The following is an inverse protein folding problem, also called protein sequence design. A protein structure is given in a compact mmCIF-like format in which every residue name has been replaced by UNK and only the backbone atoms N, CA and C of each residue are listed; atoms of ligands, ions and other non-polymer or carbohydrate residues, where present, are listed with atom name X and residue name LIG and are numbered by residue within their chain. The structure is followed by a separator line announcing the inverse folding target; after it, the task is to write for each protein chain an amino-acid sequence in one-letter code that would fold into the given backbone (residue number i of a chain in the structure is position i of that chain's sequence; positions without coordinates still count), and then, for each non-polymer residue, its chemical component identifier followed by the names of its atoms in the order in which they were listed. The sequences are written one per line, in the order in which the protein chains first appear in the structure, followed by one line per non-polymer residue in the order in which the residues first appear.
data_IF_616566264306
#
_entry.id   IF_616566264306
#
_cell.length_a   1.000
_cell.length_b   1.000
_cell.length_c   1.000
_cell.angle_alpha   90.00
_cell.angle_beta   90.00
_cell.angle_gamma   90.00
#
_symmetry.space_group_name_H-M   'P 1'
#
loop_
_entity.id
_entity.type
_entity.pdbx_description
1 polymer ?
#
# COMPACT_ATOMS: atom_id res chain seq x y z
N UNK A 1 11.00 -15.34 -9.51
CA UNK A 1 9.72 -14.10 -9.46
C UNK A 1 10.13 -14.03 -11.01
N UNK A 2 8.35 -14.22 -11.34
CA UNK A 2 8.04 -13.48 -12.81
C UNK A 2 7.97 -12.51 -13.34
N UNK A 3 8.54 -11.98 -13.87
CA UNK A 3 8.27 -10.43 -14.28
C UNK A 3 6.93 -10.13 -15.12
N UNK A 4 6.18 -9.31 -14.22
CA UNK A 4 4.75 -8.42 -13.60
C UNK A 4 4.97 -7.70 -14.74
N UNK A 5 4.77 -7.23 -16.14
CA UNK A 5 4.12 -6.04 -16.49
C UNK A 5 3.64 -4.85 -15.87
N UNK A 6 4.51 -3.49 -15.29
CA UNK A 6 3.92 -2.38 -14.84
C UNK A 6 2.44 -1.74 -15.99
N UNK A 7 1.47 -1.98 -15.01
CA UNK A 7 -0.11 -1.54 -15.26
C UNK A 7 -0.31 -0.43 -14.91
N UNK A 8 -0.57 0.88 -15.90
CA UNK A 8 -0.66 2.15 -15.95
C UNK A 8 -1.35 2.70 -16.71
N UNK A 9 -2.62 3.27 -16.30
CA UNK A 9 -3.59 3.81 -17.97
C UNK A 9 -3.01 4.91 -18.04
N UNK A 10 -2.03 5.40 -17.35
CA UNK A 10 -0.87 6.52 -18.38
C UNK A 10 -0.11 6.05 -19.05
N UNK A 11 0.49 4.71 -19.07
CA UNK A 11 1.15 4.16 -19.51
C UNK A 11 1.09 3.65 -21.10
N UNK A 12 -0.29 2.66 -20.89
CA UNK A 12 -1.13 1.89 -21.71
C UNK A 12 -1.93 3.27 -22.69
N UNK A 13 -2.21 4.40 -21.90
CA UNK A 13 -2.96 5.08 -23.50
C UNK A 13 -1.85 6.45 -23.04
N UNK A 14 -1.04 6.46 -23.68
CA UNK A 14 0.30 7.93 -23.67
C UNK A 14 -0.46 8.61 -24.13
N UNK A 15 -2.01 9.08 -25.12
CA UNK A 15 -2.22 10.14 -26.04
C UNK A 15 -3.55 10.69 -25.08
N UNK A 16 -3.71 10.61 -24.39
CA UNK A 16 -5.07 11.41 -23.23
C UNK A 16 -4.27 12.95 -23.25
N UNK A 17 -5.27 13.67 -23.63
CA UNK A 17 -4.90 15.32 -23.50
C UNK A 17 -4.63 15.62 -22.41
N UNK A 18 -3.65 16.02 -21.95
CA UNK A 18 -3.30 17.07 -21.22
C UNK A 18 -4.35 17.77 -20.65
N UNK A 19 -4.57 18.16 -19.30
CA UNK A 19 -5.61 19.60 -18.97
C UNK A 19 -5.01 20.62 -19.52
N UNK A 20 -5.29 21.73 -19.65
CA UNK A 20 -4.69 23.33 -19.79
C UNK A 20 -4.40 23.74 -18.58
N UNK A 21 -2.63 23.71 -18.27
CA UNK A 21 -2.04 24.04 -17.09
C UNK A 21 -2.55 25.61 -16.70
N UNK A 22 -3.50 26.29 -17.56
CA UNK A 22 -3.78 27.47 -17.19
C UNK A 22 -5.15 27.46 -15.85
N UNK A 23 -5.65 26.34 -16.37
CA UNK A 23 -7.24 26.45 -15.17
C UNK A 23 -6.82 26.01 -13.11
N UNK A 24 -5.33 25.57 -13.49
CA UNK A 24 -4.64 25.66 -11.89
C UNK A 24 -4.85 26.83 -11.85
N UNK A 25 -4.91 28.22 -12.12
CA UNK A 25 -4.88 29.67 -11.72
C UNK A 25 -5.96 29.77 -10.58
N UNK A 26 -7.00 29.43 -10.30
CA UNK A 26 -7.91 29.35 -8.59
C UNK A 26 -7.37 28.63 -8.05
N UNK A 27 -6.93 27.56 -8.67
CA UNK A 27 -6.24 26.46 -7.01
C UNK A 27 -4.94 27.64 -6.79
N UNK A 28 -3.85 27.95 -7.42
CA UNK A 28 -2.87 28.72 -6.99
C UNK A 28 -3.19 29.94 -6.16
N UNK A 29 -4.34 30.59 -6.79
CA UNK A 29 -4.53 31.63 -5.59
C UNK A 29 -4.99 31.15 -3.98
N UNK A 30 -5.83 30.17 -4.34
CA UNK A 30 -6.12 29.97 -2.89
C UNK A 30 -4.69 29.05 -1.95
N UNK A 31 -4.14 28.32 -2.52
CA UNK A 31 -2.83 28.07 -1.88
C UNK A 31 -1.99 28.96 -1.34
N UNK A 32 -2.03 30.28 -2.28
CA UNK A 32 -1.02 31.23 -1.37
C UNK A 32 -1.47 32.09 -0.63
N UNK A 33 -3.03 32.04 -0.45
CA UNK A 33 -3.79 32.57 0.72
C UNK A 33 -3.90 32.08 2.13
N UNK A 34 -3.28 32.70 2.71
CA UNK A 34 -3.14 32.20 4.46
C UNK A 34 -4.26 31.34 5.13
N UNK A 35 -5.78 31.85 4.63
CA UNK A 35 -6.83 31.48 5.08
C UNK A 35 -7.05 30.63 5.54
N UNK A 36 -8.07 29.45 6.73
CA UNK A 36 -7.58 28.47 7.08
C UNK A 36 -8.62 27.88 6.00
N UNK A 37 -8.42 26.54 5.52
CA UNK A 37 -9.50 25.41 4.74
C UNK A 37 -10.30 24.75 5.95
N UNK A 38 -11.70 25.15 5.92
CA UNK A 38 -12.56 24.35 6.97
C UNK A 38 -13.21 23.46 6.21
N UNK A 39 -12.88 23.04 5.35
CA UNK A 39 -13.64 21.93 4.43
C UNK A 39 -12.77 21.66 3.21
N UNK A 40 -13.92 21.06 2.18
CA UNK A 40 -13.44 20.70 1.02
C UNK A 40 -13.62 21.72 -0.41
N UNK A 41 -12.78 22.04 -0.77
CA UNK A 41 -12.59 23.31 -1.74
C UNK A 41 -12.42 22.71 -3.61
N UNK A 42 -13.20 22.53 -4.16
CA UNK A 42 -13.31 22.02 -5.88
C UNK A 42 -12.99 23.27 -6.39
N UNK A 43 -11.93 22.98 -7.41
CA UNK A 43 -11.40 23.61 -8.27
C UNK A 43 -11.77 23.24 -9.60
N UNK A 44 -11.19 23.77 -10.77
CA UNK A 44 -11.91 23.13 -12.37
C UNK A 44 -10.56 22.51 -12.33
N UNK A 45 -9.57 22.28 -11.50
CA UNK A 45 -8.35 21.09 -11.38
C UNK A 45 -8.42 20.61 -10.14
N UNK A 46 -9.22 19.97 -9.25
CA UNK A 46 -8.67 19.50 -8.17
C UNK A 46 -9.79 19.71 -7.45
N UNK A 47 -8.73 19.45 -5.91
CA UNK A 47 -9.45 20.18 -4.18
C UNK A 47 -8.31 20.05 -3.26
N UNK A 48 -9.10 21.01 -2.78
CA UNK A 48 -7.86 21.30 -1.51
C UNK A 48 -9.07 20.61 0.02
N UNK A 49 -8.27 20.04 0.35
CA UNK A 49 -9.16 19.62 1.99
C UNK A 49 -8.96 19.99 3.14
N UNK A 50 -9.99 20.35 4.14
CA UNK A 50 -9.64 20.64 5.38
C UNK A 50 -8.58 20.01 6.20
N UNK A 51 -8.19 18.99 5.82
CA UNK A 51 -7.24 18.04 5.86
C UNK A 51 -5.17 18.49 5.36
N UNK A 52 -5.75 19.20 4.86
CA UNK A 52 -4.32 19.50 4.12
C UNK A 52 -4.15 18.79 2.96
N UNK A 53 -5.16 18.08 2.43
CA UNK A 53 -4.76 17.14 1.00
C UNK A 53 -5.23 18.46 -0.06
N UNK A 54 -3.71 18.34 -0.91
CA UNK A 54 -3.88 18.78 -2.21
C UNK A 54 -4.46 17.34 -3.53
N UNK A 55 -5.62 17.74 -3.77
CA UNK A 55 -6.06 16.71 -4.11
C UNK A 55 -5.94 16.75 -5.94
N UNK A 56 -4.81 16.27 -6.77
CA UNK A 56 -5.20 16.51 -7.99
C UNK A 56 -4.94 14.99 -8.97
N UNK A 57 -5.83 13.86 -8.21
CA UNK A 57 -5.22 12.44 -9.12
C UNK A 57 -6.22 12.37 -10.13
N UNK A 58 -5.68 12.02 -11.23
CA UNK A 58 -6.44 11.88 -12.40
C UNK A 58 -7.48 13.12 -13.85
N UNK A 59 -5.74 14.12 -13.15
CA UNK A 59 -6.08 15.42 -13.81
C UNK A 59 -5.52 15.55 -15.21
N UNK A 60 -4.71 14.84 -15.72
CA UNK A 60 -3.75 14.85 -16.61
C UNK A 60 -2.93 16.03 -17.36
N UNK A 61 -2.17 16.38 -15.75
CA UNK A 61 -1.86 17.65 -15.58
C UNK A 61 -0.07 17.66 -16.12
N UNK A 62 0.06 16.59 -16.67
CA UNK A 62 1.34 16.14 -17.43
C UNK A 62 2.72 17.17 -16.66
N UNK A 63 3.99 17.20 -16.86
CA UNK A 63 5.01 18.08 -16.23
C UNK A 63 4.96 19.36 -16.16
N UNK A 64 4.26 19.81 -17.35
CA UNK A 64 4.28 21.57 -17.12
C UNK A 64 2.86 21.98 -16.04
N UNK A 65 1.94 21.19 -15.74
CA UNK A 65 1.08 21.20 -14.85
C UNK A 65 1.91 20.95 -13.39
N UNK A 66 2.24 19.63 -13.61
CA UNK A 66 3.42 19.43 -12.15
C UNK A 66 4.26 20.86 -12.02
N UNK A 67 5.04 21.34 -12.47
CA UNK A 67 6.04 22.65 -12.66
C UNK A 67 4.99 23.91 -12.21
N UNK A 68 3.80 23.89 -12.53
CA UNK A 68 3.16 25.14 -11.77
C UNK A 68 2.85 24.83 -10.39
N UNK A 69 2.14 23.45 -10.39
CA UNK A 69 1.64 23.37 -9.08
C UNK A 69 2.53 23.25 -7.82
N UNK A 70 3.50 22.49 -7.85
CA UNK A 70 4.19 21.76 -7.02
C UNK A 70 4.96 22.71 -6.25
N UNK A 71 5.69 24.02 -6.82
CA UNK A 71 5.96 24.89 -5.86
C UNK A 71 5.14 25.81 -5.01
N UNK A 72 3.96 25.93 -5.82
CA UNK A 72 2.63 26.53 -4.89
C UNK A 72 2.14 25.65 -3.65
N UNK A 73 2.25 24.96 -4.23
CA UNK A 73 1.96 23.88 -2.67
C UNK A 73 2.79 23.57 -1.85
N UNK A 74 3.89 23.81 -1.99
CA UNK A 74 4.65 23.43 -0.96
C UNK A 74 5.35 24.80 -0.38
N UNK A 75 5.03 25.95 -1.09
CA UNK A 75 5.01 27.04 -0.40
C UNK A 75 3.62 27.09 0.66
N UNK A 76 2.77 26.96 0.58
CA UNK A 76 1.26 26.72 0.99
C UNK A 76 1.35 26.06 2.62
N UNK A 77 0.51 27.58 3.11
CA UNK A 77 0.59 26.74 4.44
C UNK A 77 -0.78 25.26 4.67
N UNK A 78 -1.36 25.32 3.94
CA UNK A 78 -2.32 24.21 4.31
C UNK A 78 -1.74 22.88 3.60
N UNK A 79 -0.68 22.43 2.21
CA UNK A 79 -0.42 21.36 1.83
C UNK A 79 0.19 20.66 2.81
N UNK A 80 -0.15 19.65 3.14
CA UNK A 80 0.32 18.38 4.16
C UNK A 80 0.35 17.27 3.56
N UNK A 81 -0.45 16.74 2.14
CA UNK A 81 -0.75 15.73 1.17
C UNK A 81 -0.97 16.26 -0.17
N UNK A 82 0.69 15.54 -1.14
CA UNK A 82 0.28 15.54 -2.13
C UNK A 82 -0.14 14.79 -3.14
N UNK A 83 -1.15 14.63 -4.06
CA UNK A 83 -2.20 13.84 -4.24
C UNK A 83 -2.12 14.13 -5.81
N UNK A 84 -0.91 12.93 -6.54
CA UNK A 84 -0.25 13.87 -7.74
C UNK A 84 -1.00 12.53 -8.61
N UNK A 85 -1.52 11.37 -8.44
CA UNK A 85 -2.00 10.15 -9.30
C UNK A 85 -2.35 10.52 -10.39
N UNK A 86 -1.86 9.16 -11.29
CA UNK A 86 -2.41 9.32 -12.58
C UNK A 86 -2.57 10.46 -13.45
N UNK A 87 -1.26 11.56 -13.25
CA UNK A 87 -1.10 12.52 -14.05
C UNK A 87 -0.09 12.71 -15.37
N UNK A 88 0.60 11.03 -15.95
CA UNK A 88 1.47 11.56 -16.91
C UNK A 88 2.58 12.38 -16.82
N UNK A 89 3.32 12.70 -15.33
CA UNK A 89 4.58 14.03 -15.04
C UNK A 89 5.75 13.10 -15.45
N UNK A 90 5.89 12.02 -15.91
CA UNK A 90 7.22 11.29 -16.38
C UNK A 90 8.24 11.93 -14.96
N UNK A 91 9.48 11.08 -15.77
CA UNK A 91 10.69 11.23 -14.55
C UNK A 91 11.10 13.11 -14.50
N UNK A 92 10.27 13.66 -15.52
CA UNK A 92 10.35 15.22 -15.68
C UNK A 92 9.63 16.03 -14.28
N UNK A 93 8.19 15.49 -14.07
CA UNK A 93 7.27 16.03 -12.75
C UNK A 93 8.31 15.23 -11.61
N UNK A 94 9.22 14.38 -11.65
CA UNK A 94 9.74 13.43 -10.57
C UNK A 94 10.68 14.68 -10.19
N UNK A 95 11.56 15.05 -11.13
CA UNK A 95 13.11 15.93 -10.95
C UNK A 95 12.07 18.12 -10.02
N UNK A 96 10.99 18.01 -11.21
CA UNK A 96 10.02 19.23 -10.27
C UNK A 96 9.77 18.86 -8.67
N UNK A 97 9.60 17.66 -8.85
CA UNK A 97 8.84 17.32 -7.03
C UNK A 97 10.33 18.06 -6.03
N UNK A 98 11.11 16.52 -6.54
CA UNK A 98 12.71 16.72 -5.89
C UNK A 98 13.19 17.85 -5.68
N UNK A 99 13.31 19.45 -6.74
CA UNK A 99 13.47 20.46 -6.84
C UNK A 99 13.22 22.02 -6.00
N UNK A 100 11.38 21.16 -5.55
CA UNK A 100 10.69 22.42 -4.85
C UNK A 100 10.72 21.20 -3.56
N UNK A 101 10.99 20.42 -2.78
CA UNK A 101 11.24 20.06 -1.87
C UNK A 101 12.64 20.54 -0.78
N UNK A 102 12.29 21.94 -0.21
CA UNK A 102 13.24 23.10 0.64
C UNK A 102 13.01 22.27 1.87
N UNK A 103 13.92 22.18 2.89
CA UNK A 103 14.14 22.17 4.30
C UNK A 103 12.62 23.21 4.76
N UNK A 104 11.59 22.11 5.31
CA UNK A 104 10.51 22.87 6.22
C UNK A 104 9.22 22.79 5.10
N UNK A 105 9.35 22.37 4.07
CA UNK A 105 8.25 22.15 3.16
C UNK A 105 7.01 21.68 3.58
N UNK A 106 6.56 21.42 4.77
CA UNK A 106 5.85 20.62 5.96
C UNK A 106 4.74 19.36 4.85
N UNK A 107 5.52 19.22 4.35
CA UNK A 107 4.67 17.89 3.07
C UNK A 107 5.39 16.53 4.24
N UNK A 108 3.99 15.63 3.89
CA UNK A 108 4.29 14.52 4.51
C UNK A 108 3.83 13.11 4.01
N UNK A 109 2.93 13.51 3.01
CA UNK A 109 2.93 12.09 2.11
C UNK A 109 2.65 13.07 0.50
N UNK A 110 3.72 11.96 -0.24
CA UNK A 110 3.44 12.22 -1.87
C UNK A 110 3.05 10.82 -2.14
N UNK A 111 2.13 10.73 -2.85
CA UNK A 111 1.19 10.18 -3.69
C UNK A 111 1.27 10.24 -4.86
N UNK A 112 2.13 9.23 -5.73
CA UNK A 112 2.50 9.61 -6.90
C UNK A 112 2.92 8.47 -7.88
N UNK A 113 1.45 7.78 -7.46
CA UNK A 113 0.67 6.38 -8.46
C UNK A 113 0.69 6.59 -9.64
N UNK A 114 0.99 5.64 -10.71
CA UNK A 114 0.78 5.66 -11.92
C UNK A 114 1.05 7.31 -12.86
N UNK A 115 2.27 7.27 -13.16
CA UNK A 115 2.98 8.56 -13.58
C UNK A 115 4.16 8.64 -14.57
N UNK A 116 4.50 7.29 -15.04
CA UNK A 116 5.39 6.77 -15.73
C UNK A 116 6.84 7.43 -14.98
N UNK A 117 6.84 7.47 -13.78
CA UNK A 117 8.02 7.69 -13.24
C UNK A 117 8.79 6.65 -13.69
N UNK A 118 10.02 6.62 -14.35
CA UNK A 118 10.99 5.78 -14.86
C UNK A 118 11.91 5.55 -13.62
N UNK A 119 13.06 4.83 -13.48
CA UNK A 119 14.48 4.68 -12.70
C UNK A 119 14.68 5.64 -12.35
N UNK A 120 15.23 6.55 -13.25
CA UNK A 120 15.97 7.77 -13.32
C UNK A 120 15.33 8.76 -12.21
N UNK A 121 13.79 8.85 -12.46
CA UNK A 121 12.58 10.03 -11.71
C UNK A 121 12.91 9.57 -10.34
N UNK A 122 12.67 8.13 -9.96
CA UNK A 122 12.64 7.23 -8.94
C UNK A 122 14.25 7.49 -8.19
N UNK A 123 15.18 7.93 -8.80
CA UNK A 123 16.40 8.03 -8.36
C UNK A 123 16.59 9.29 -7.70
N UNK A 124 16.04 10.34 -8.66
CA UNK A 124 16.49 11.98 -8.43
C UNK A 124 15.53 12.07 -7.04
N UNK A 125 14.04 11.35 -6.96
CA UNK A 125 13.66 11.75 -5.59
C UNK A 125 13.86 10.90 -4.33
N UNK A 126 14.78 10.15 -5.20
CA UNK A 126 15.29 8.85 -3.54
C UNK A 126 16.42 10.47 -3.13
N UNK A 127 17.19 10.27 -4.23
CA UNK A 127 18.69 11.86 -3.89
C UNK A 127 17.88 12.91 -2.85
N UNK A 128 16.50 13.23 -2.95
CA UNK A 128 16.52 14.49 -2.47
C UNK A 128 15.73 13.85 -1.13
N UNK A 129 15.08 12.77 -0.73
CA UNK A 129 14.15 12.59 0.06
C UNK A 129 15.48 11.43 1.37
N UNK A 130 16.56 11.46 0.65
CA UNK A 130 18.05 10.88 1.70
C UNK A 130 18.42 11.75 2.83
N UNK A 131 18.10 12.77 2.74
CA UNK A 131 17.68 14.58 3.82
C UNK A 131 17.07 15.06 4.09
N UNK A 132 15.65 14.30 3.79
CA UNK A 132 14.07 14.81 4.11
C UNK A 132 14.19 14.31 5.46
N UNK A 133 13.37 15.41 5.96
CA UNK A 133 13.27 15.02 7.82
C UNK A 133 11.50 15.03 7.84
N UNK A 134 10.75 15.34 6.34
CA UNK A 134 9.13 15.72 7.07
C UNK A 134 8.21 14.80 6.00
N UNK A 135 8.63 14.07 4.93
CA UNK A 135 7.78 13.12 4.15
C UNK A 135 7.62 11.53 5.15
N UNK A 136 6.50 11.18 5.49
CA UNK A 136 6.77 9.94 6.48
C UNK A 136 5.94 8.70 5.46
N UNK A 137 5.51 9.49 4.28
CA UNK A 137 4.51 8.20 3.07
C UNK A 137 5.20 8.83 1.76
N UNK A 138 5.93 7.77 0.80
CA UNK A 138 6.17 7.49 -0.81
C UNK A 138 5.00 6.91 -1.44
N UNK A 139 5.00 7.13 -2.10
CA UNK A 139 3.79 5.87 -3.11
C UNK A 139 3.65 5.93 -4.57
N UNK A 140 4.42 5.41 -5.00
CA UNK A 140 5.19 4.88 -6.34
C UNK A 140 4.75 4.14 -7.12
N UNK A 141 3.58 3.28 -6.77
CA UNK A 141 3.16 2.23 -7.23
C UNK A 141 2.61 2.65 -8.70
N UNK A 142 2.95 1.35 -9.78
CA UNK A 142 2.73 1.75 -10.97
C UNK A 142 3.24 2.46 -11.85
N UNK A 143 4.48 2.63 -10.94
CA UNK A 143 5.27 3.86 -12.00
C UNK A 143 6.15 2.29 -12.52
N UNK A 144 7.51 2.71 -13.82
CA UNK A 144 8.07 1.84 -14.37
C UNK A 144 9.50 1.97 -13.35
N UNK A 145 9.63 1.85 -11.97
CA UNK A 145 10.88 2.00 -11.49
C UNK A 145 12.08 1.35 -11.65
N UNK A 146 11.78 0.19 -11.73
CA UNK A 146 12.41 -1.27 -12.25
C UNK A 146 13.62 -1.28 -10.78
N UNK A 147 14.85 -2.11 -11.19
CA UNK A 147 15.12 -2.57 -9.95
C UNK A 147 16.32 -1.33 -9.89
N UNK A 148 16.64 -0.93 -11.12
CA UNK A 148 17.69 0.17 -10.87
C UNK A 148 17.13 1.35 -10.27
N UNK A 149 15.86 1.67 -10.61
CA UNK A 149 15.22 3.08 -9.34
C UNK A 149 14.86 2.08 -7.53
N UNK A 150 14.37 1.12 -7.86
CA UNK A 150 14.33 0.20 -6.31
C UNK A 150 15.54 0.29 -5.65
N UNK A 151 16.87 -0.41 -6.23
CA UNK A 151 17.98 0.13 -5.92
C UNK A 151 18.19 1.56 -5.05
N UNK A 152 17.72 2.95 -5.84
CA UNK A 152 17.72 4.01 -5.59
C UNK A 152 17.60 4.41 -4.48
N UNK A 153 16.22 3.95 -4.34
CA UNK A 153 15.28 4.01 -2.89
C UNK A 153 15.84 3.47 -1.80
N UNK A 154 16.02 1.87 -1.86
CA UNK A 154 17.14 1.26 -1.16
C UNK A 154 18.18 2.53 -0.25
N UNK A 155 19.09 2.30 -1.56
CA UNK A 155 20.09 3.81 -0.92
C UNK A 155 19.69 4.50 -0.36
N UNK A 156 18.24 5.31 -0.70
CA UNK A 156 17.94 6.91 0.24
C UNK A 156 17.52 6.01 1.42
N UNK A 157 16.90 4.77 1.70
CA UNK A 157 16.45 4.32 2.93
C UNK A 157 17.76 4.07 3.84
N UNK A 158 18.84 3.64 3.39
CA UNK A 158 20.07 3.54 4.34
C UNK A 158 20.43 5.20 5.41
N UNK A 159 19.90 5.87 4.48
CA UNK A 159 19.96 8.07 5.36
C UNK A 159 18.86 8.14 5.73
N UNK A 160 17.78 7.92 5.49
CA UNK A 160 16.43 8.82 5.79
C UNK A 160 16.22 8.13 6.78
N UNK A 161 15.28 8.94 8.08
CA UNK A 161 14.78 8.18 8.87
C UNK A 161 13.03 8.46 9.44
N UNK A 162 12.69 9.67 8.48
CA UNK A 162 10.77 10.24 8.36
C UNK A 162 10.40 9.32 7.76
N UNK A 163 10.54 8.27 6.74
CA UNK A 163 9.25 7.64 5.92
C UNK A 163 9.89 6.03 6.81
N UNK A 164 8.03 5.82 6.89
CA UNK A 164 7.35 4.86 7.51
C UNK A 164 6.58 4.07 6.81
N UNK A 165 6.12 4.48 5.71
CA UNK A 165 5.32 4.18 4.45
C UNK A 165 6.01 4.07 2.98
N UNK A 166 6.02 3.20 2.62
CA UNK A 166 6.61 2.99 1.01
C UNK A 166 5.21 2.13 0.19
N UNK A 167 5.38 2.84 -0.95
CA UNK A 167 4.92 1.87 -1.77
C UNK A 167 5.39 1.59 -2.95
N UNK A 168 5.78 0.34 -3.13
CA UNK A 168 6.50 -0.04 -4.59
C UNK A 168 5.60 -1.42 -5.26
N UNK A 169 4.03 -1.01 -5.37
CA UNK A 169 3.44 -2.18 -6.17
C UNK A 169 3.43 -1.85 -7.10
N UNK A 170 3.60 -3.08 -8.17
CA UNK A 170 3.79 -2.75 -9.48
C UNK A 170 4.44 -2.25 -9.73
N UNK A 171 5.93 -2.20 -9.37
CA UNK A 171 7.04 -1.38 -9.78
C UNK A 171 7.98 -1.84 -10.77
N UNK A 172 8.13 -2.98 -11.33
CA UNK A 172 8.97 -3.72 -11.25
C UNK A 172 10.08 -3.96 -10.24
N UNK A 173 9.63 -4.05 -9.23
CA UNK A 173 10.36 -4.05 -8.24
C UNK A 173 11.80 -5.53 -8.40
N UNK A 174 11.66 -6.58 -9.03
CA UNK A 174 12.88 -7.48 -9.18
C UNK A 174 13.46 -8.12 -8.29
N UNK A 175 13.88 -9.49 -8.14
CA UNK A 175 14.77 -10.15 -7.22
C UNK A 175 15.38 -9.05 -6.39
N UNK A 176 16.50 -7.88 -7.50
CA UNK A 176 17.68 -7.58 -6.98
C UNK A 176 17.14 -6.18 -5.93
N UNK A 177 16.23 -5.61 -6.82
CA UNK A 177 15.41 -4.09 -6.05
C UNK A 177 15.15 -5.07 -4.29
N UNK A 178 13.91 -6.22 -4.62
CA UNK A 178 13.76 -6.27 -3.37
C UNK A 178 15.01 -7.05 -1.71
N UNK A 179 15.96 -7.62 -2.71
CA UNK A 179 17.39 -7.68 -1.76
C UNK A 179 17.92 -6.29 -1.64
N UNK A 180 18.35 -5.05 -2.10
CA UNK A 180 18.40 -4.28 -1.69
C UNK A 180 17.84 -3.34 -0.95
N UNK A 181 16.14 -3.73 -1.10
CA UNK A 181 15.59 -3.52 0.10
C UNK A 181 15.88 -3.33 1.31
N UNK A 182 15.61 -4.83 1.49
CA UNK A 182 16.25 -5.41 2.76
C UNK A 182 17.72 -5.15 3.11
N UNK A 183 19.38 -5.41 2.36
CA UNK A 183 19.62 -4.76 3.02
C UNK A 183 19.81 -3.74 3.45
N UNK A 184 19.43 -2.56 2.89
CA UNK A 184 18.79 -1.03 3.36
C UNK A 184 18.17 -1.19 4.96
N UNK A 185 17.12 -1.83 4.87
CA UNK A 185 15.74 -1.95 6.23
C UNK A 185 16.59 -2.89 7.26
N UNK A 186 17.11 -3.50 6.75
CA UNK A 186 17.97 -4.48 8.15
C UNK A 186 19.01 -2.87 8.70
N UNK A 187 19.56 -2.17 8.39
CA UNK A 187 20.51 -1.27 9.05
C UNK A 187 19.96 -0.32 9.37
N UNK A 188 18.72 0.02 9.36
CA UNK A 188 17.89 1.09 9.76
C UNK A 188 17.70 1.56 10.94
N UNK A 189 17.85 2.83 11.68
CA UNK A 189 17.87 2.78 13.29
C UNK A 189 16.54 3.03 13.18
N UNK A 190 15.62 3.33 12.48
CA UNK A 190 14.21 4.03 12.73
C UNK A 190 13.28 2.95 11.82
N UNK A 191 12.64 1.79 11.96
CA UNK A 191 12.19 0.83 11.29
C UNK A 191 11.08 1.49 10.13
N UNK A 192 11.26 0.87 8.91
CA UNK A 192 10.02 0.93 8.24
C UNK A 192 8.81 0.10 8.49
N UNK A 193 7.73 1.26 8.46
CA UNK A 193 6.18 0.21 9.33
C UNK A 193 5.51 -0.58 8.28
N UNK A 194 5.38 0.26 7.34
CA UNK A 194 4.13 -0.04 6.62
C UNK A 194 5.07 -0.73 4.84
N UNK A 195 5.07 -1.71 4.65
CA UNK A 195 5.62 -2.03 3.08
C UNK A 195 4.56 -2.51 2.05
N UNK A 196 4.41 -2.03 1.25
CA UNK A 196 3.35 -2.18 0.23
C UNK A 196 4.30 -3.18 -1.52
N UNK A 197 4.42 -4.32 -1.56
CA UNK A 197 5.08 -4.80 -2.89
C UNK A 197 4.25 -5.64 -3.49
N UNK A 198 3.02 -5.63 -3.48
CA UNK A 198 2.25 -6.75 -4.11
C UNK A 198 2.19 -6.12 -5.75
N UNK A 199 1.52 -7.19 -6.69
CA UNK A 199 1.48 -7.09 -8.00
C UNK A 199 3.27 -6.87 -8.92
N UNK A 200 4.28 -7.58 -8.18
CA UNK A 200 5.67 -7.90 -8.74
C UNK A 200 5.80 -9.12 -9.28
N UNK A 201 5.57 -9.80 -9.25
CA UNK A 201 5.39 -11.49 -9.72
C UNK A 201 6.41 -11.98 -8.44
N UNK A 202 6.37 -11.71 -7.15
CA UNK A 202 7.25 -12.35 -5.90
C UNK A 202 6.44 -14.05 -5.97
N UNK A 203 7.78 -14.61 -6.41
CA UNK A 203 7.43 -16.44 -6.09
C UNK A 203 7.69 -16.94 -4.58
N UNK A 204 7.50 -18.31 -4.84
CA UNK A 204 8.21 -19.13 -3.31
C UNK A 204 9.53 -18.55 -2.85
N UNK A 205 10.27 -18.27 -4.29
CA UNK A 205 11.50 -17.85 -4.65
C UNK A 205 12.20 -17.20 -3.50
N UNK A 206 11.50 -16.21 -3.27
CA UNK A 206 11.75 -14.86 -2.63
C UNK A 206 11.04 -14.42 -0.98
N UNK A 207 10.27 -15.16 -1.11
CA UNK A 207 9.61 -15.75 0.17
C UNK A 207 10.64 -15.38 1.78
N UNK A 208 11.79 -16.39 1.21
CA UNK A 208 12.61 -15.33 2.18
C UNK A 208 13.04 -14.51 2.83
N UNK A 209 13.42 -13.74 1.44
CA UNK A 209 13.35 -11.80 1.85
C UNK A 209 12.40 -11.24 2.26
N UNK A 210 10.77 -11.43 2.16
CA UNK A 210 10.03 -11.10 2.87
C UNK A 210 9.83 -11.69 4.17
N UNK A 211 10.07 -12.67 4.63
CA UNK A 211 10.42 -13.33 5.97
C UNK A 211 11.39 -12.10 6.46
N UNK A 212 12.68 -12.19 6.20
CA UNK A 212 13.56 -11.26 6.40
C UNK A 212 13.12 -9.74 6.80
N UNK A 213 12.78 -9.35 5.97
CA UNK A 213 11.88 -7.58 5.90
C UNK A 213 11.31 -7.65 6.92
N UNK A 214 10.34 -8.75 7.11
CA UNK A 214 9.65 -8.93 8.54
C UNK A 214 10.17 -9.33 10.07
N UNK A 215 11.09 -10.34 10.14
CA UNK A 215 12.10 -10.81 11.17
C UNK A 215 12.75 -10.16 11.58
N UNK A 216 13.49 -9.53 10.68
CA UNK A 216 14.84 -8.57 11.38
C UNK A 216 14.71 -7.73 10.84
N UNK A 217 14.33 -6.53 9.48
CA UNK A 217 14.00 -5.52 9.33
C UNK A 217 12.85 -4.78 9.95
N UNK A 218 12.31 -5.44 10.73
CA UNK A 218 11.27 -4.89 11.84
C UNK A 218 10.13 -4.40 11.02
N UNK A 219 9.71 -4.73 9.62
CA UNK A 219 8.49 -4.38 9.12
C UNK A 219 7.14 -4.78 9.83
N UNK A 220 6.32 -4.08 10.11
CA UNK A 220 4.90 -4.54 11.19
C UNK A 220 3.78 -4.32 9.77
N UNK A 221 3.68 -3.95 8.93
CA UNK A 221 3.17 -4.19 8.26
C UNK A 221 3.21 -4.49 6.30
N UNK A 222 2.81 -6.11 6.08
CA UNK A 222 3.53 -6.20 4.55
C UNK A 222 2.27 -6.60 3.95
N UNK A 223 2.25 -5.49 3.28
CA UNK A 223 1.16 -5.80 1.93
C UNK A 223 1.68 -6.33 0.56
N UNK A 224 1.52 -7.48 0.36
CA UNK A 224 1.97 -7.98 -0.97
C UNK A 224 1.13 -9.27 -1.56
N UNK A 225 -0.34 -8.11 -1.83
CA UNK A 225 -1.07 -8.69 -3.08
C UNK A 225 -1.23 -9.35 -4.32
N UNK A 226 -0.98 -9.84 -5.16
CA UNK A 226 -1.15 -9.83 -6.51
C UNK A 226 -0.39 -10.60 -7.10
N UNK A 227 0.65 -11.39 -5.96
CA UNK A 227 2.24 -12.12 -6.05
C UNK A 227 1.98 -13.55 -6.21
N UNK A 228 2.47 -14.55 -6.16
CA UNK A 228 2.48 -15.75 -6.36
C UNK A 228 3.26 -16.62 -5.24
N UNK A 229 3.10 -16.11 -4.23
CA UNK A 229 3.52 -16.89 -3.21
C UNK A 229 3.24 -18.66 -2.74
N UNK A 230 2.19 -18.74 -3.08
CA UNK A 230 1.30 -20.25 -2.65
C UNK A 230 1.59 -20.08 -1.24
N UNK A 231 1.43 -21.91 -1.14
CA UNK A 231 1.41 -22.39 0.15
C UNK A 231 3.15 -22.10 0.93
N UNK A 232 3.86 -22.21 0.05
CA UNK A 232 4.94 -22.61 0.57
C UNK A 232 5.86 -21.06 1.45
N UNK A 233 5.38 -19.78 0.43
CA UNK A 233 5.41 -18.90 0.67
C UNK A 233 4.89 -18.30 1.79
N UNK A 234 3.39 -18.84 1.89
CA UNK A 234 2.64 -18.49 3.00
C UNK A 234 3.16 -19.09 4.17
N UNK A 235 3.74 -20.32 4.35
CA UNK A 235 4.43 -20.89 5.41
C UNK A 235 5.56 -20.17 6.19
N UNK A 236 6.41 -20.10 4.83
CA UNK A 236 7.87 -18.79 5.43
C UNK A 236 7.03 -17.56 5.57
N UNK A 237 6.45 -16.82 5.52
CA UNK A 237 5.94 -15.54 6.20
C UNK A 237 5.44 -15.90 7.95
N UNK A 238 4.65 -16.88 7.86
CA UNK A 238 4.10 -17.46 9.10
C UNK A 238 4.94 -17.76 10.29
N UNK A 239 6.08 -18.58 9.96
CA UNK A 239 7.39 -18.85 10.35
C UNK A 239 8.06 -17.03 11.05
N UNK A 240 8.32 -16.52 10.02
CA UNK A 240 8.78 -14.89 10.06
C UNK A 240 7.47 -14.15 11.23
N UNK A 241 6.44 -14.63 11.24
CA UNK A 241 5.67 -13.77 12.12
C UNK A 241 5.66 -14.20 13.26
N UNK A 242 5.80 -15.61 13.66
CA UNK A 242 6.22 -16.27 15.22
C UNK A 242 7.26 -15.40 15.57
N UNK A 243 8.49 -15.62 14.81
CA UNK A 243 10.06 -15.20 15.30
C UNK A 243 10.19 -13.59 15.50
N UNK A 244 9.37 -12.95 15.15
CA UNK A 244 8.94 -11.27 15.01
C UNK A 244 9.12 -10.97 16.32
N UNK A 245 8.59 -11.51 17.43
CA UNK A 245 8.09 -11.09 18.53
C UNK A 245 7.49 -10.02 19.13
N UNK A 246 6.63 -9.59 17.58
CA UNK A 246 5.92 -8.39 17.93
C UNK A 246 4.46 -8.86 17.21
N UNK A 247 3.21 -8.66 16.87
CA UNK A 247 2.14 -8.58 16.13
C UNK A 247 2.58 -8.27 14.63
N UNK A 248 2.00 -8.84 13.67
CA UNK A 248 2.32 -8.23 12.50
C UNK A 248 0.94 -8.08 11.59
N UNK A 249 1.16 -7.38 10.37
CA UNK A 249 -0.20 -7.05 9.52
C UNK A 249 0.22 -7.91 7.98
N UNK A 250 -0.36 -8.77 7.49
CA UNK A 250 -0.35 -9.42 6.10
C UNK A 250 -1.54 -8.91 5.23
N UNK A 251 -1.21 -8.33 3.82
CA UNK A 251 -2.10 -8.53 3.28
C UNK A 251 -1.89 -9.28 1.95
N UNK A 252 -2.13 -10.46 2.10
CA UNK A 252 -1.62 -11.76 0.81
C UNK A 252 -2.67 -11.45 0.04
N UNK A 253 -3.92 -11.23 -0.39
CA UNK A 253 -4.59 -11.49 -1.28
C UNK A 253 -4.06 -12.04 -2.62
N UNK A 254 -4.94 -12.93 -3.18
CA UNK A 254 -4.12 -12.94 -4.76
C UNK A 254 -3.00 -13.48 -4.64
N UNK A 255 -2.46 -14.77 -4.11
CA UNK A 255 -1.19 -15.24 -3.34
C UNK A 255 -1.04 -16.88 -4.17
N UNK A 256 -2.06 -17.14 -5.15
CA UNK A 256 -2.30 -18.83 -4.63
C UNK A 256 -2.30 -19.70 -3.53
N UNK A 257 -2.76 -18.84 -2.50
CA UNK A 257 -2.65 -19.81 -1.04
C UNK A 257 -3.87 -20.43 -1.09
N UNK A 258 -3.42 -21.62 -0.82
CA UNK A 258 -4.65 -22.28 -0.70
C UNK A 258 -4.63 -23.08 0.97
N UNK A 259 -5.25 -24.15 1.24
CA UNK A 259 -5.57 -24.53 2.46
C UNK A 259 -4.25 -24.85 3.50
N UNK A 260 -3.16 -24.88 3.22
CA UNK A 260 -2.26 -25.64 3.86
C UNK A 260 -1.26 -24.32 4.41
N UNK A 261 -1.01 -23.54 3.32
CA UNK A 261 -0.75 -22.21 3.21
C UNK A 261 -1.55 -21.37 4.73
N UNK A 262 -3.27 -21.35 4.35
CA UNK A 262 -3.95 -21.01 5.73
C UNK A 262 -3.72 -21.57 6.77
N UNK A 263 -3.58 -22.68 6.82
CA UNK A 263 -3.38 -23.55 8.12
C UNK A 263 -1.97 -23.05 8.87
N UNK A 264 -0.60 -22.86 8.26
CA UNK A 264 0.68 -22.45 8.27
C UNK A 264 -0.01 -20.82 9.18
N UNK A 265 -0.75 -19.94 8.13
CA UNK A 265 -1.33 -19.04 8.68
C UNK A 265 -2.30 -19.25 10.16
N UNK A 266 -2.68 -19.73 10.00
CA UNK A 266 -3.56 -19.89 11.20
C UNK A 266 -2.94 -20.34 12.68
N UNK A 267 -2.17 -21.33 12.40
CA UNK A 267 -1.09 -21.56 13.32
C UNK A 267 -0.10 -20.87 14.19
N UNK A 268 -0.34 -19.80 13.57
CA UNK A 268 0.61 -18.39 14.26
C UNK A 268 -0.04 -17.03 14.69
N UNK A 269 -1.38 -17.06 14.34
CA UNK A 269 -2.59 -16.13 14.52
C UNK A 269 -2.70 -15.55 15.83
N UNK A 270 -1.67 -16.22 16.76
CA UNK A 270 -1.11 -15.43 18.08
C UNK A 270 -0.26 -14.30 17.29
N UNK A 271 0.50 -14.34 16.74
CA UNK A 271 1.47 -13.10 16.20
C UNK A 271 0.59 -12.74 15.32
N UNK A 272 -0.16 -12.04 14.62
CA UNK A 272 -0.93 -11.86 13.56
C UNK A 272 -2.18 -10.91 14.30
N UNK A 273 -2.00 -9.22 13.59
CA UNK A 273 -3.32 -8.48 14.54
C UNK A 273 -3.76 -8.38 12.65
N UNK A 274 -3.44 -8.37 11.74
CA UNK A 274 -4.67 -8.65 10.65
C UNK A 274 -3.79 -9.00 9.60
N UNK A 275 -5.14 -9.73 9.07
CA UNK A 275 -4.71 -11.09 8.08
C UNK A 275 -5.83 -10.99 7.08
N UNK A 276 -5.63 -10.05 5.60
CA UNK A 276 -6.10 -10.12 4.54
C UNK A 276 -6.03 -11.32 3.09
N UNK A 277 -6.62 -12.41 3.15
CA UNK A 277 -6.72 -13.08 1.88
C UNK A 277 -7.84 -12.86 0.73
N UNK A 278 -8.17 -11.91 1.35
CA UNK A 278 -9.12 -12.01 0.09
C UNK A 278 -8.85 -11.37 -1.32
N UNK A 279 -9.77 -11.26 -2.35
CA UNK A 279 -9.16 -10.99 -3.76
C UNK A 279 -8.89 -9.53 -4.00
N UNK A 280 -7.65 -8.72 -4.18
CA UNK A 280 -7.19 -7.64 -4.63
C UNK A 280 -7.98 -7.38 -6.18
N UNK A 281 -8.53 -6.31 -6.46
CA UNK A 281 -8.69 -5.33 -7.35
C UNK A 281 -7.45 -5.80 -8.58
N UNK A 282 -6.66 -5.77 -8.34
CA UNK A 282 -5.54 -5.89 -9.17
C UNK A 282 -5.03 -7.08 -9.68
N UNK A 283 -5.91 -8.13 -8.97
CA UNK A 283 -5.58 -10.01 -9.19
C UNK A 283 -5.79 -10.24 -10.58
N UNK A 284 -6.69 -9.57 -11.69
CA UNK A 284 -7.54 -9.92 -12.82
C UNK A 284 -6.33 -9.18 -13.88
N UNK A 285 -6.03 -7.86 -13.77
CA UNK A 285 -5.27 -7.18 -14.22
C UNK A 285 -3.49 -7.65 -14.11
N UNK A 286 -3.75 -8.18 -13.38
CA UNK A 286 -1.94 -8.79 -13.05
C UNK A 286 -1.71 -10.14 -13.57
N UNK A 287 -2.81 -10.98 -13.62
CA UNK A 287 -2.94 -12.32 -13.74
C UNK A 287 -2.26 -12.98 -12.61
N UNK A 288 -2.96 -12.60 -11.41
CA UNK A 288 -2.43 -13.21 -11.03
C UNK A 288 -3.55 -14.68 -10.01
N UNK A 289 -2.66 -15.58 -9.64
CA UNK A 289 -3.40 -16.86 -8.83
C UNK A 289 -4.66 -16.31 -7.48
N UNK A 290 -5.50 -16.58 -7.53
CA UNK A 290 -6.62 -16.76 -6.62
C UNK A 290 -6.01 -17.19 -5.48
N UNK A 291 -6.41 -17.02 -4.06
CA UNK A 291 -6.03 -17.71 -3.13
C UNK A 291 -7.23 -18.58 -2.92
N UNK A 292 -7.48 -19.93 -2.23
CA UNK A 292 -8.40 -20.53 -2.52
C UNK A 292 -8.35 -21.77 -1.33
N UNK A 293 -8.32 -20.83 -0.20
CA UNK A 293 -8.14 -21.54 1.44
C UNK A 293 -9.21 -22.48 1.42
N UNK A 294 -10.47 -22.11 1.04
CA UNK A 294 -11.98 -23.01 1.02
C UNK A 294 -12.32 -23.08 2.61
N UNK A 295 -13.39 -23.75 3.18
CA UNK A 295 -13.74 -24.06 4.07
C UNK A 295 -12.77 -24.65 5.19
N UNK A 296 -11.87 -25.18 4.55
CA UNK A 296 -10.67 -25.76 5.59
C UNK A 296 -10.09 -25.22 6.36
N UNK A 297 -9.56 -24.10 5.24
CA UNK A 297 -8.53 -22.93 6.04
C UNK A 297 -9.25 -22.09 6.63
N UNK A 298 -10.75 -21.79 6.31
CA UNK A 298 -12.00 -21.65 7.80
C UNK A 298 -11.80 -21.79 9.13
N UNK A 299 -11.89 -23.17 9.17
CA UNK A 299 -11.99 -24.24 9.90
C UNK A 299 -10.62 -23.96 10.43
N UNK A 300 -9.27 -24.14 10.25
CA UNK A 300 -7.75 -23.79 10.53
C UNK A 300 -8.24 -22.72 11.45
N UNK A 301 -8.68 -21.31 11.03
CA UNK A 301 -8.91 -19.99 11.26
C UNK A 301 -9.59 -20.24 12.64
N UNK A 302 -11.29 -20.93 12.13
CA UNK A 302 -11.61 -20.68 13.55
C UNK A 302 -10.87 -21.42 14.77
N UNK A 303 -10.51 -22.68 14.82
CA UNK A 303 -9.52 -23.24 15.79
C UNK A 303 -8.93 -22.37 16.53
N UNK A 304 -7.87 -21.78 15.72
CA UNK A 304 -6.74 -20.70 15.83
C UNK A 304 -7.13 -18.98 16.23
N UNK A 305 -8.56 -18.88 16.55
CA UNK A 305 -9.62 -17.50 16.85
C UNK A 305 -9.25 -17.04 18.33
N UNK A 306 -9.77 -18.25 19.21
CA UNK A 306 -9.77 -18.10 20.50
C UNK A 306 -8.77 -17.72 21.11
N UNK A 307 -8.84 -16.03 21.52
CA UNK A 307 -7.53 -15.59 22.70
C UNK A 307 -6.58 -14.86 21.43
N UNK A 308 -6.55 -15.14 20.07
CA UNK A 308 -5.02 -14.97 19.32
C UNK A 308 -6.01 -13.10 19.33
N UNK A 309 -5.09 -12.25 18.78
CA UNK A 309 -4.85 -10.95 18.95
C UNK A 309 -5.69 -10.15 17.68
N UNK A 310 -6.19 -11.22 16.86
CA UNK A 310 -6.44 -10.69 15.13
C UNK A 310 -7.61 -9.75 15.37
N UNK A 311 -7.53 -9.03 14.71
CA UNK A 311 -8.76 -7.83 14.63
C UNK A 311 -8.93 -7.75 13.06
N UNK A 312 -8.33 -8.25 11.91
CA UNK A 312 -8.69 -8.29 10.94
C UNK A 312 -8.50 -9.37 10.02
N UNK A 313 -9.64 -9.85 9.32
CA UNK A 313 -9.86 -11.39 8.77
C UNK A 313 -10.04 -11.15 7.52
N UNK A 314 -9.69 -11.00 6.58
CA UNK A 314 -10.30 -11.34 4.92
C UNK A 314 -10.15 -12.49 3.90
N UNK A 315 -11.32 -12.91 3.96
CA UNK A 315 -11.37 -14.18 3.39
C UNK A 315 -12.70 -14.41 1.85
N UNK A 316 -12.95 -13.38 1.61
CA UNK A 316 -13.48 -12.26 0.14
C UNK A 316 -13.41 -13.55 -0.59
N UNK A 317 -13.81 -14.26 -1.62
CA UNK A 317 -13.22 -14.94 -2.76
C UNK A 317 -12.37 -15.77 -2.42
N UNK A 318 -12.22 -16.87 -1.44
CA UNK A 318 -11.15 -17.47 -1.27
C UNK A 318 -11.71 -19.15 -1.26
N UNK A 319 -12.86 -19.00 -1.65
CA UNK A 319 -13.67 -20.44 -1.72
C UNK A 319 -14.33 -20.63 -0.80
N UNK A 320 -14.37 -19.90 0.12
CA UNK A 320 -15.15 -20.05 1.36
C UNK A 320 -16.47 -19.82 1.02
N UNK A 321 -17.30 -20.84 1.65
CA UNK A 321 -18.71 -21.45 1.44
C UNK A 321 -20.04 -20.69 2.92
N UNK A 322 -21.09 -20.78 2.16
CA UNK A 322 -21.55 -20.42 3.95
C UNK A 322 -21.22 -21.54 4.78
N UNK A 323 -21.08 -22.72 5.20
CA UNK A 323 -20.29 -23.81 5.87
C UNK A 323 -19.18 -23.52 6.58
N UNK A 324 -18.45 -22.88 5.60
CA UNK A 324 -16.73 -22.47 6.39
C UNK A 324 -17.19 -20.91 7.34
N UNK A 325 -18.12 -20.67 6.73
CA UNK A 325 -18.40 -19.13 7.71
C UNK A 325 -19.09 -19.09 8.61
N UNK A 326 -19.89 -20.08 8.50
CA UNK A 326 -20.89 -20.31 10.10
C UNK A 326 -20.00 -21.12 10.77
N UNK A 327 -18.83 -22.08 10.63
CA UNK A 327 -17.80 -22.74 11.85
C UNK A 327 -16.96 -21.68 11.88
N UNK A 328 -16.20 -20.55 11.20
CA UNK A 328 -15.87 -19.38 11.96
C UNK A 328 -16.63 -18.59 12.73
N UNK A 329 -17.88 -18.35 12.27
CA UNK A 329 -18.91 -17.27 13.04
C UNK A 329 -19.00 -18.10 14.37
N UNK A 330 -19.14 -19.75 14.31
CA UNK A 330 -19.40 -20.09 15.87
C UNK A 330 -17.76 -19.76 17.28
N UNK A 331 -16.85 -19.12 16.21
CA UNK A 331 -15.93 -19.36 16.92
C UNK A 331 -15.33 -17.61 17.46
N UNK A 332 -16.38 -16.97 16.91
CA UNK A 332 -16.48 -15.50 16.97
C UNK A 332 -17.21 -15.66 18.44
N UNK A 333 -16.59 -15.59 19.79
CA UNK A 333 -17.48 -15.38 21.07
C UNK A 333 -16.98 -13.68 21.48
N UNK A 334 -17.62 -13.79 22.73
CA UNK A 334 -17.10 -12.39 22.82
C UNK A 334 -16.02 -11.69 23.59
N UNK A 335 -14.90 -12.40 24.08
CA UNK A 335 -13.47 -12.55 24.28
C UNK A 335 -12.77 -11.63 22.62
N UNK A 336 -13.40 -12.21 21.93
CA UNK A 336 -13.02 -12.11 20.04
C UNK A 336 -12.74 -10.09 19.75
N UNK A 337 -11.72 -9.70 19.51
CA UNK A 337 -11.07 -8.81 18.90
C UNK A 337 -11.26 -8.29 17.80
N UNK A 338 -11.94 -9.50 17.00
CA UNK A 338 -12.38 -8.87 15.44
C UNK A 338 -13.28 -7.42 15.46
N UNK A 339 -12.68 -6.72 14.56
CA UNK A 339 -13.08 -5.43 13.93
C UNK A 339 -13.78 -5.49 12.56
N UNK A 340 -13.27 -6.36 11.74
CA UNK A 340 -13.58 -6.69 10.42
C UNK A 340 -13.45 -8.34 10.05
N UNK A 341 -14.07 -8.41 9.09
CA UNK A 341 -14.53 -10.13 8.82
C UNK A 341 -14.55 -10.01 7.34
N UNK A 342 -13.89 -9.80 6.41
CA UNK A 342 -13.76 -10.13 4.76
C UNK A 342 -14.95 -11.21 4.39
N UNK A 343 -16.31 -10.99 4.06
CA UNK A 343 -17.11 -12.40 3.46
C UNK A 343 -17.32 -12.45 2.11
N UNK A 344 -16.66 -13.19 1.31
CA UNK A 344 -17.61 -13.17 -0.35
C UNK A 344 -18.83 -12.92 -0.57
N UNK A 345 -18.89 -13.07 -2.02
CA UNK A 345 -21.02 -13.15 -2.27
C UNK A 345 -21.14 -14.18 -1.91
N UNK A 346 -20.55 -15.44 -1.72
CA UNK A 346 -20.90 -16.70 -1.63
C UNK A 346 -22.07 -17.12 -0.32
N UNK A 347 -21.28 -16.23 0.50
CA UNK A 347 -22.02 -16.19 1.85
C UNK A 347 -23.24 -15.62 1.97
N UNK A 348 -24.35 -16.72 2.84
CA UNK A 348 -25.37 -15.96 3.17
C UNK A 348 -25.30 -14.86 4.11
N UNK A 349 -26.43 -14.07 3.36
CA UNK A 349 -26.70 -12.64 3.86
C UNK A 349 -26.82 -12.69 5.74
N UNK A 350 -27.73 -13.32 6.30
CA UNK A 350 -28.26 -13.81 7.75
C UNK A 350 -26.55 -14.01 8.46
N UNK A 351 -25.46 -14.70 7.99
CA UNK A 351 -24.26 -15.11 8.59
C UNK A 351 -23.38 -13.84 8.89
N UNK A 352 -23.67 -12.61 7.35
CA UNK A 352 -22.55 -11.86 7.74
C UNK A 352 -23.24 -10.64 8.78
N UNK A 353 -24.89 -10.83 8.78
CA UNK A 353 -25.35 -9.64 9.74
C UNK A 353 -24.93 -10.35 10.98
N UNK A 354 -24.94 -11.80 10.89
CA UNK A 354 -24.56 -12.12 12.44
C UNK A 354 -22.76 -12.16 12.76
N UNK A 355 -22.17 -11.70 12.06
CA UNK A 355 -21.17 -11.39 11.80
C UNK A 355 -20.79 -9.73 12.31
N UNK A 356 -21.76 -8.75 11.43
CA UNK A 356 -21.68 -7.53 12.02
C UNK A 356 -22.34 -7.03 13.69
N UNK A 357 -22.95 -8.29 14.16
CA UNK A 357 -23.38 -8.04 15.46
C UNK A 357 -22.62 -8.57 16.71
N UNK A 358 -21.82 -9.14 16.04
CA UNK A 358 -20.22 -9.50 16.75
C UNK A 358 -19.00 -8.98 17.36
N UNK A 359 -18.77 -8.05 15.91
CA UNK A 359 -17.52 -7.80 15.53
C UNK A 359 -17.34 -6.31 16.47
N UNK A 360 -16.09 -6.22 16.82
CA UNK A 360 -15.83 -4.83 17.49
C UNK A 360 -15.89 -3.67 16.69
N UNK A 361 -16.08 -2.60 17.12
CA UNK A 361 -15.92 -1.09 16.61
C UNK A 361 -14.53 -0.86 15.66
N UNK A 362 -14.52 -0.75 14.32
CA UNK A 362 -12.85 -0.41 13.28
C UNK A 362 -12.40 0.31 13.67
N UNK A 363 -10.90 -0.21 14.35
CA UNK A 363 -10.08 1.12 14.86
C UNK A 363 -9.76 2.22 13.52
N UNK A 364 -9.59 3.70 13.56
CA UNK A 364 -9.40 4.31 12.64
C UNK A 364 -7.97 3.72 12.08
N UNK A 365 -7.79 3.92 10.22
CA UNK A 365 -6.99 3.81 9.21
C UNK A 365 -5.82 4.63 10.27
N UNK A 366 -4.62 4.15 10.17
CA UNK A 366 -3.08 4.60 10.00
C UNK A 366 -2.92 6.34 9.26
N UNK A 367 -2.97 7.12 9.60
CA UNK A 367 -3.19 8.37 8.76
C UNK A 367 -2.38 8.74 7.72
N UNK A 368 -1.25 7.86 7.35
CA UNK A 368 -0.55 8.03 6.02
C UNK A 368 -1.08 7.00 5.29
N UNK A 369 -2.37 6.05 5.28
CA UNK A 369 -2.92 5.30 5.06
C UNK A 369 -4.48 6.29 4.46
N UNK A 370 -4.72 6.97 5.81
CA UNK A 370 -6.23 7.72 5.49
C UNK A 370 -5.53 8.56 4.29
N UNK A 371 -4.69 9.59 4.17
CA UNK A 371 -4.14 10.21 3.42
C UNK A 371 -4.40 10.03 2.21
N UNK A 372 -4.50 8.45 1.89
CA UNK A 372 -4.48 7.77 0.55
C UNK A 372 -5.86 7.46 -0.02
N UNK A 373 -6.84 7.16 1.23
CA UNK A 373 -8.03 6.70 1.09
C UNK A 373 -8.86 6.42 -0.16
N UNK A 374 -9.18 8.29 -0.47
CA UNK A 374 -9.94 8.32 -1.43
C UNK A 374 -9.53 7.48 -2.86
N UNK A 375 -8.04 7.66 -3.48
CA UNK A 375 -7.46 7.10 -4.22
C UNK A 375 -6.92 5.40 -4.44
N UNK A 376 -7.66 4.74 -3.64
CA UNK A 376 -7.72 3.14 -3.45
C UNK A 376 -8.90 2.44 -3.23
N UNK A 377 -9.71 3.26 -3.40
CA UNK A 377 -11.28 2.69 -4.18
C UNK A 377 -11.37 1.80 -5.18
#
# INVERSE_FOLDING_TARGET
MEPTPVRCPAIEHPDVPQADPAALAPLLERLADAAPVEGDEAFPLGTLRGDGRVDLCKQGLGAAGVARLVPAAVASPHAVHLLLGTNAMGGEGARTIAGALEPGHGVRTLYLGCNRIDGDGAAVLADRLASDVEVRALWLKRNPVGEAGARAVAAMLRRNASIRTLDLVNTGLGMEGLRALLDALITRDAPLERLFVGGNGIGPDAADLLAALVRDAGIRELYAPANHLGDEGAAVLASAAESAGRPVRFGLGGNGVGPDGARALAGVLGAIEALDLSRPPSERALGAPPNATGDEGAAAFAAALPGSPLRRLGLSHTGLTGRGAKTLLASVGAESRLEYVGLGPGVPRKVKRAFAERLRPAARPHPDVHAIASVYR
#
